data_IF_435525309906
#
_entry.id   IF_435525309906
#
_cell.length_a   1.000
_cell.length_b   1.000
_cell.length_c   1.000
_cell.angle_alpha   90.00
_cell.angle_beta   90.00
_cell.angle_gamma   90.00
#
_symmetry.space_group_name_H-M   'P 1'
#
loop_
_entity.id
_entity.type
_entity.pdbx_description
1 polymer ?
#
# COMPACT_ATOMS: atom_id res chain seq x y z
N UNK A 1 -18.73 33.24 -42.89
CA UNK A 1 -18.65 31.88 -41.80
C UNK A 1 -18.18 32.01 -40.66
N UNK A 2 -18.94 31.83 -39.60
CA UNK A 2 -18.42 31.89 -38.34
C UNK A 2 -17.71 30.48 -38.06
N UNK A 3 -16.95 30.08 -37.05
CA UNK A 3 -16.34 28.86 -37.00
C UNK A 3 -17.53 29.11 -35.51
N UNK A 4 -18.03 28.13 -35.48
CA UNK A 4 -18.59 27.08 -34.63
C UNK A 4 -17.56 26.34 -33.73
N UNK A 5 -17.45 26.92 -32.29
CA UNK A 5 -16.95 26.91 -31.55
C UNK A 5 -17.08 25.41 -31.04
N UNK A 6 -16.67 24.82 -31.05
CA UNK A 6 -16.82 23.11 -29.98
C UNK A 6 -15.73 23.47 -28.96
N UNK A 7 -16.92 23.28 -27.90
CA UNK A 7 -16.57 23.36 -26.70
C UNK A 7 -17.40 22.93 -26.08
N UNK A 8 -17.53 21.43 -25.62
CA UNK A 8 -18.25 20.48 -24.97
C UNK A 8 -17.32 19.18 -24.47
N UNK A 9 -15.95 18.87 -24.91
CA UNK A 9 -15.87 17.41 -24.49
C UNK A 9 -14.90 17.26 -23.71
N UNK A 10 -13.79 19.15 -23.14
CA UNK A 10 -12.62 19.22 -22.15
C UNK A 10 -13.00 18.85 -21.40
N UNK A 11 -14.67 19.37 -20.90
CA UNK A 11 -14.73 19.26 -19.06
C UNK A 11 -14.91 17.93 -18.06
N UNK A 12 -14.87 16.95 -18.75
CA UNK A 12 -14.95 15.31 -18.11
C UNK A 12 -14.21 14.65 -17.85
N UNK A 13 -12.42 15.46 -18.12
CA UNK A 13 -11.05 14.68 -17.73
C UNK A 13 -10.49 15.28 -16.54
N UNK A 14 -10.50 14.22 -15.61
CA UNK A 14 -9.91 14.47 -14.55
C UNK A 14 -8.04 14.85 -14.54
N UNK A 15 -7.79 16.40 -13.88
CA UNK A 15 -6.35 16.87 -14.07
C UNK A 15 -5.73 16.14 -13.62
N UNK A 16 -5.60 15.27 -12.88
CA UNK A 16 -4.58 14.12 -11.55
C UNK A 16 -4.77 12.83 -12.67
N UNK A 17 -5.84 11.94 -13.27
CA UNK A 17 -5.99 10.63 -13.74
C UNK A 17 -5.54 11.00 -15.39
N UNK A 18 -5.88 12.06 -15.77
CA UNK A 18 -5.95 11.98 -16.89
C UNK A 18 -7.03 11.26 -17.68
N UNK A 19 -7.88 10.67 -16.83
CA UNK A 19 -8.99 10.15 -17.12
C UNK A 19 -10.27 10.44 -17.41
N UNK A 20 -11.34 10.50 -17.86
CA UNK A 20 -12.67 11.04 -18.21
C UNK A 20 -13.39 10.37 -16.94
N UNK A 21 -14.03 10.88 -16.49
CA UNK A 21 -15.20 10.95 -15.71
C UNK A 21 -16.08 11.44 -15.16
N UNK A 22 -17.69 10.70 -14.86
CA UNK A 22 -18.39 11.38 -14.73
C UNK A 22 -18.58 11.84 -13.65
N UNK A 23 -17.72 11.99 -11.95
CA UNK A 23 -17.76 11.76 -11.11
C UNK A 23 -16.74 12.79 -10.58
N UNK A 24 -16.94 14.04 -11.54
CA UNK A 24 -16.04 15.35 -11.17
C UNK A 24 -16.59 15.67 -9.70
N UNK A 25 -15.61 16.23 -8.52
CA UNK A 25 -15.90 16.70 -8.00
C UNK A 25 -15.63 18.79 -7.79
N UNK A 26 -16.20 19.64 -7.43
CA UNK A 26 -15.93 20.82 -7.74
C UNK A 26 -15.45 21.09 -5.86
N UNK A 27 -13.84 22.13 -5.84
CA UNK A 27 -13.14 22.27 -4.94
C UNK A 27 -13.79 23.85 -4.51
N UNK A 28 -13.96 23.92 -3.33
CA UNK A 28 -14.10 25.55 -2.95
C UNK A 28 -13.11 25.99 -2.35
N UNK A 29 -12.83 27.24 -2.64
CA UNK A 29 -13.88 28.23 -2.64
C UNK A 29 -13.07 29.04 -4.36
N UNK A 30 -12.05 27.78 -4.77
CA UNK A 30 -11.92 28.07 -6.29
C UNK A 30 -12.52 28.05 -7.62
N UNK A 31 -13.88 26.89 -6.78
CA UNK A 31 -14.59 26.57 -7.99
C UNK A 31 -14.16 25.43 -9.28
N UNK A 32 -12.77 25.27 -9.07
CA UNK A 32 -12.30 23.82 -9.85
C UNK A 32 -13.06 22.78 -9.92
N UNK A 33 -14.19 22.21 -11.42
CA UNK A 33 -14.81 21.07 -11.61
C UNK A 33 -13.35 20.13 -12.51
N UNK A 34 -12.29 19.86 -12.14
CA UNK A 34 -11.05 18.98 -12.87
C UNK A 34 -10.82 17.57 -11.84
N UNK A 35 -10.93 17.23 -10.80
CA UNK A 35 -10.58 16.45 -9.91
C UNK A 35 -11.81 15.56 -9.78
N UNK A 36 -11.58 14.31 -10.34
CA UNK A 36 -12.48 13.09 -9.94
C UNK A 36 -12.43 12.74 -8.36
N UNK A 37 -13.43 12.01 -8.16
CA UNK A 37 -14.01 11.42 -6.52
C UNK A 37 -13.02 10.33 -5.95
N UNK A 38 -12.23 10.15 -6.80
CA UNK A 38 -11.10 8.97 -6.29
C UNK A 38 -9.58 10.01 -6.88
N UNK A 39 -9.49 10.43 -6.85
CA UNK A 39 -8.04 11.53 -7.08
C UNK A 39 -8.16 12.40 -6.39
N UNK A 40 -9.32 12.62 -5.97
CA UNK A 40 -9.54 13.97 -4.48
C UNK A 40 -8.80 13.00 -3.53
N UNK A 41 -9.24 11.79 -3.14
CA UNK A 41 -8.65 10.92 -1.52
C UNK A 41 -7.60 10.79 -2.48
N UNK A 42 -6.91 11.42 -2.77
CA UNK A 42 -5.45 10.62 -3.57
C UNK A 42 -4.24 11.96 -2.78
N UNK A 43 -4.92 13.27 -2.69
CA UNK A 43 -4.66 14.44 -1.96
C UNK A 43 -3.71 14.95 -0.59
N UNK A 44 -2.57 15.15 -0.82
CA UNK A 44 -1.49 14.80 0.53
C UNK A 44 -1.95 15.99 1.52
N UNK A 45 -2.51 16.95 0.73
CA UNK A 45 -2.49 18.38 1.26
C UNK A 45 -3.96 19.00 0.76
N UNK A 46 -4.80 19.83 1.62
CA UNK A 46 -6.09 20.66 1.28
C UNK A 46 -5.77 21.46 0.28
N UNK A 47 -4.75 21.25 -0.94
CA UNK A 47 -4.74 22.09 -1.94
C UNK A 47 -5.22 21.65 -3.20
N UNK A 48 -6.20 22.71 -3.89
CA UNK A 48 -6.38 22.56 -5.00
C UNK A 48 -5.42 21.73 -6.04
N UNK A 49 -5.24 20.89 -7.10
CA UNK A 49 -4.66 20.48 -8.07
C UNK A 49 -3.46 21.41 -8.90
N UNK A 50 -4.83 22.30 -9.40
CA UNK A 50 -4.94 23.55 -10.40
C UNK A 50 -4.70 24.46 -9.77
N UNK A 51 -5.07 25.54 -8.95
CA UNK A 51 -4.16 27.08 -8.65
C UNK A 51 -4.05 27.01 -7.19
N UNK A 52 -3.75 25.51 -6.58
CA UNK A 52 -2.66 25.85 -4.84
C UNK A 52 -3.47 26.42 -4.44
N UNK A 53 -4.71 27.06 -4.36
CA UNK A 53 -5.33 27.49 -3.39
C UNK A 53 -6.21 26.66 -2.26
N UNK A 54 -5.67 26.57 -0.45
CA UNK A 54 -6.27 25.98 -0.34
C UNK A 54 -7.99 25.48 -0.35
N UNK A 55 -8.56 24.22 0.00
CA UNK A 55 -9.50 23.56 -0.55
C UNK A 55 -10.44 23.00 0.95
N UNK A 56 -11.17 24.13 1.57
CA UNK A 56 -12.00 23.86 2.55
C UNK A 56 -13.18 22.72 2.15
N UNK A 57 -13.93 22.96 1.03
CA UNK A 57 -15.31 21.84 0.90
C UNK A 57 -15.01 21.55 -0.51
N UNK A 58 -15.71 19.91 -0.81
CA UNK A 58 -15.65 19.15 -1.98
C UNK A 58 -17.42 19.30 -2.49
N UNK A 59 -17.67 19.51 -3.13
CA UNK A 59 -19.08 19.74 -4.06
C UNK A 59 -18.98 18.74 -4.36
N UNK A 60 -20.28 17.74 -4.11
CA UNK A 60 -20.63 16.42 -5.13
C UNK A 60 -21.64 17.29 -6.52
N UNK A 61 -21.25 16.87 -7.57
CA UNK A 61 -21.76 17.31 -8.53
C UNK A 61 -22.21 16.22 -9.48
N UNK A 62 -23.70 16.06 -9.40
CA UNK A 62 -24.53 14.55 -9.91
C UNK A 62 -25.03 15.18 -11.36
N UNK A 63 -23.99 14.74 -12.03
CA UNK A 63 -24.06 15.18 -13.32
C UNK A 63 -25.31 13.64 -14.09
N UNK A 64 -26.85 13.97 -14.51
CA UNK A 64 -27.64 13.03 -14.96
C UNK A 64 -27.32 12.37 -15.79
N UNK A 65 -27.27 11.10 -16.08
CA UNK A 65 -26.72 10.17 -17.47
C UNK A 65 -27.99 10.33 -18.68
N UNK A 66 -27.44 11.51 -19.38
CA UNK A 66 -28.32 12.01 -20.60
C UNK A 66 -28.56 11.10 -21.64
N UNK A 67 -27.74 10.10 -21.71
CA UNK A 67 -27.89 9.15 -22.65
C UNK A 67 -28.87 7.79 -22.47
N UNK A 68 -29.57 7.47 -21.90
CA UNK A 68 -30.31 6.47 -21.70
C UNK A 68 -32.34 6.81 -21.33
N UNK A 69 -32.26 7.89 -21.67
CA UNK A 69 -33.63 7.70 -21.29
C UNK A 69 -34.38 8.81 -22.27
N UNK A 70 -35.12 8.47 -23.22
CA UNK A 70 -35.74 8.41 -24.36
C UNK A 70 -37.11 8.15 -23.31
N UNK A 71 -37.93 9.08 -22.05
CA UNK A 71 -39.02 8.27 -21.58
C UNK A 71 -39.26 9.75 -20.49
N UNK A 72 -40.55 10.84 -21.18
CA UNK A 72 -41.10 11.74 -20.64
C UNK A 72 -41.10 11.23 -19.32
N UNK A 73 -40.31 11.17 -18.23
CA UNK A 73 -40.79 11.67 -16.78
C UNK A 73 -39.37 12.42 -16.16
N UNK A 74 -39.83 13.30 -15.99
CA UNK A 74 -38.79 14.86 -15.60
C UNK A 74 -38.85 14.21 -13.89
N UNK A 75 -37.95 13.05 -13.45
CA UNK A 75 -37.73 12.91 -12.26
C UNK A 75 -36.84 14.38 -11.78
N UNK A 76 -37.14 15.73 -10.99
CA UNK A 76 -36.52 16.43 -10.62
C UNK A 76 -35.84 16.19 -9.72
N UNK A 77 -34.41 15.60 -9.94
CA UNK A 77 -33.31 15.41 -9.06
C UNK A 77 -33.06 17.07 -8.18
N UNK A 78 -33.67 17.37 -7.04
CA UNK A 78 -33.32 18.85 -6.45
C UNK A 78 -31.59 18.92 -6.39
N UNK A 79 -31.48 20.23 -6.61
CA UNK A 79 -30.16 20.65 -7.05
C UNK A 79 -29.02 20.63 -5.86
N UNK A 80 -29.43 19.20 -4.80
CA UNK A 80 -28.59 18.82 -3.73
C UNK A 80 -27.26 18.83 -3.97
N UNK A 81 -26.64 20.11 -3.94
CA UNK A 81 -25.55 20.23 -3.27
C UNK A 81 -25.40 19.55 -2.36
N UNK A 82 -23.99 18.78 -1.95
CA UNK A 82 -23.91 18.54 -0.52
C UNK A 82 -21.99 18.66 -0.93
N UNK A 83 -21.91 19.43 0.04
CA UNK A 83 -20.55 19.70 0.43
C UNK A 83 -20.19 19.33 1.01
N UNK A 84 -18.79 18.23 1.72
CA UNK A 84 -18.24 17.59 2.45
C UNK A 84 -16.60 18.28 2.60
N UNK A 85 -16.20 18.95 4.05
CA UNK A 85 -15.03 19.71 4.04
C UNK A 85 -13.98 18.14 3.73
N UNK A 86 -13.22 18.57 3.06
CA UNK A 86 -12.09 18.13 2.17
C UNK A 86 -11.00 16.98 3.31
N UNK A 87 -11.25 18.26 4.93
CA UNK A 87 -10.67 17.45 6.28
C UNK A 87 -11.19 16.28 6.31
N UNK A 88 -12.52 15.67 6.25
CA UNK A 88 -13.37 15.13 6.63
C UNK A 88 -12.45 13.75 5.49
N UNK A 89 -12.56 14.13 4.33
CA UNK A 89 -12.29 13.14 3.03
C UNK A 89 -10.78 12.70 3.75
N UNK A 90 -9.95 13.43 3.87
CA UNK A 90 -8.80 13.35 4.11
C UNK A 90 -8.18 12.36 5.35
N UNK A 91 -9.37 12.53 6.51
CA UNK A 91 -9.39 12.05 7.96
C UNK A 91 -9.90 10.46 7.76
N UNK A 92 -10.97 10.08 7.10
CA UNK A 92 -11.61 9.31 6.96
C UNK A 92 -10.82 8.15 6.40
N UNK A 93 -9.99 8.39 5.25
CA UNK A 93 -8.80 7.89 4.44
C UNK A 93 -7.64 7.24 5.20
N UNK A 94 -7.53 8.36 6.32
CA UNK A 94 -6.36 8.10 6.99
C UNK A 94 -6.84 7.27 8.36
N UNK A 95 -7.75 7.37 8.30
CA UNK A 95 -8.62 6.64 9.61
C UNK A 95 -8.30 4.73 9.10
N UNK A 96 -9.28 4.82 7.79
CA UNK A 96 -9.57 3.63 7.26
C UNK A 96 -8.08 2.60 6.71
N UNK A 97 -6.59 3.83 6.33
CA UNK A 97 -5.26 2.94 6.27
C UNK A 97 -5.38 2.34 7.72
N UNK A 98 -5.17 3.15 8.72
CA UNK A 98 -4.57 2.71 9.95
C UNK A 98 -5.28 1.40 10.46
N UNK A 99 -6.58 1.74 10.02
CA UNK A 99 -7.43 0.08 10.43
C UNK A 99 -6.73 -0.89 9.79
N UNK A 100 -6.58 -0.49 8.64
CA UNK A 100 -6.20 -1.81 7.49
C UNK A 100 -4.83 -2.17 8.42
N UNK A 101 -3.85 -1.12 8.09
CA UNK A 101 -2.14 -1.66 8.68
C UNK A 101 -2.37 -2.14 10.74
N UNK A 102 -3.67 -1.48 10.63
CA UNK A 102 -3.45 -2.36 12.63
C UNK A 102 -3.58 -3.82 12.32
N UNK A 103 -4.72 -4.21 11.29
CA UNK A 103 -4.84 -5.80 11.04
C UNK A 103 -3.69 -6.41 10.20
N UNK A 104 -2.90 -5.78 9.55
CA UNK A 104 -1.87 -6.25 8.53
C UNK A 104 -0.44 -5.88 8.71
N UNK A 105 0.33 -7.21 8.50
CA UNK A 105 1.80 -6.79 9.07
C UNK A 105 2.15 -5.86 7.59
N UNK A 106 3.12 -5.44 7.61
CA UNK A 106 3.68 -4.92 6.22
C UNK A 106 5.32 -5.22 6.50
N UNK A 107 5.88 -6.08 5.09
CA UNK A 107 6.82 -6.35 5.05
C UNK A 107 7.35 -6.36 3.64
N UNK A 108 8.44 -5.59 3.56
CA UNK A 108 9.20 -4.91 2.78
C UNK A 108 10.19 -5.60 2.36
N UNK A 109 10.51 -5.92 1.15
CA UNK A 109 11.31 -6.64 0.47
C UNK A 109 12.29 -5.29 -0.07
N UNK A 110 13.91 -4.94 0.21
CA UNK A 110 14.66 -3.93 -0.09
C UNK A 110 15.45 -4.77 -0.71
N UNK A 111 16.35 -3.94 -1.73
CA UNK A 111 17.46 -4.37 -2.10
C UNK A 111 17.99 -3.61 -3.58
N UNK A 112 19.23 -3.63 -3.84
CA UNK A 112 20.07 -2.85 -5.28
C UNK A 112 18.98 -3.34 -6.23
N UNK A 113 19.02 -2.27 -7.22
CA UNK A 113 18.56 -2.20 -8.37
C UNK A 113 19.10 -3.84 -8.98
N UNK A 114 20.26 -3.98 -8.95
CA UNK A 114 20.98 -5.50 -9.93
C UNK A 114 20.35 -6.70 -8.79
N UNK A 115 19.30 -7.09 -7.75
CA UNK A 115 18.97 -8.07 -7.12
C UNK A 115 17.41 -8.16 -7.84
N UNK A 116 16.80 -9.56 -8.33
CA UNK A 116 15.93 -9.96 -8.50
C UNK A 116 14.36 -9.81 -7.69
N UNK A 117 14.42 -8.85 -6.85
CA UNK A 117 12.93 -8.67 -5.73
C UNK A 117 12.19 -9.74 -6.07
N UNK A 118 11.15 -9.26 -7.36
CA UNK A 118 10.38 -9.78 -7.23
C UNK A 118 10.82 -11.14 -7.13
N UNK A 119 11.40 -12.15 -8.03
CA UNK A 119 11.66 -13.21 -7.55
C UNK A 119 11.98 -13.77 -6.71
N UNK A 120 12.64 -13.48 -5.65
CA UNK A 120 12.97 -13.48 -4.39
C UNK A 120 11.53 -13.69 -3.68
N UNK A 121 10.66 -12.95 -3.12
CA UNK A 121 9.90 -12.96 -2.91
C UNK A 121 9.02 -13.09 -2.86
N UNK A 122 8.47 -14.06 -4.59
CA UNK A 122 8.21 -14.92 -5.59
C UNK A 122 8.10 -16.73 -4.93
N UNK A 123 9.28 -16.91 -4.66
CA UNK A 123 9.96 -17.52 -3.72
C UNK A 123 9.68 -18.25 -2.16
N UNK A 124 10.09 -17.31 -1.77
CA UNK A 124 9.46 -17.54 -0.33
C UNK A 124 8.11 -17.70 0.11
N UNK A 125 7.43 -16.62 -1.03
CA UNK A 125 5.39 -16.47 -0.21
C UNK A 125 4.90 -17.29 -1.52
N UNK A 126 5.81 -17.41 -2.69
CA UNK A 126 4.94 -18.24 -3.58
C UNK A 126 3.60 -19.69 -3.29
N UNK A 127 4.00 -20.19 -1.80
CA UNK A 127 2.97 -20.98 -1.04
C UNK A 127 2.18 -20.36 -0.01
N UNK A 128 2.41 -19.25 0.19
CA UNK A 128 1.84 -18.07 0.88
C UNK A 128 0.92 -16.78 0.70
N UNK A 129 0.79 -16.46 -0.67
CA UNK A 129 0.13 -15.54 -1.36
C UNK A 129 -1.24 -16.40 -1.74
N UNK A 130 -2.11 -15.62 -1.56
CA UNK A 130 -3.74 -16.41 -2.08
C UNK A 130 -3.55 -16.03 -3.86
N UNK A 131 -3.58 -17.13 -4.15
CA UNK A 131 -3.96 -16.85 -5.58
C UNK A 131 -5.45 -16.47 -5.32
N UNK A 132 -5.47 -15.36 -5.88
CA UNK A 132 -6.74 -14.06 -5.88
C UNK A 132 -7.03 -14.62 -7.54
N UNK A 133 -7.67 -15.73 -7.22
CA UNK A 133 -8.49 -16.02 -8.89
C UNK A 133 -9.51 -15.06 -8.98
N UNK A 134 -9.27 -13.80 -9.95
CA UNK A 134 -9.77 -12.83 -10.19
C UNK A 134 -11.22 -13.27 -11.04
N UNK A 135 -11.13 -14.71 -11.31
CA UNK A 135 -12.38 -15.67 -11.97
C UNK A 135 -12.84 -16.11 -10.79
N UNK A 136 -14.29 -16.14 -10.70
CA UNK A 136 -15.11 -16.38 -9.73
C UNK A 136 -15.45 -17.71 -9.52
N UNK A 137 -14.61 -19.16 -10.18
CA UNK A 137 -14.82 -20.47 -10.52
C UNK A 137 -13.67 -21.20 -9.79
N UNK A 138 -14.76 -21.25 -8.60
CA UNK A 138 -14.84 -22.38 -7.22
C UNK A 138 -13.96 -23.75 -7.74
N UNK A 139 -12.75 -24.26 -7.74
CA UNK A 139 -12.47 -25.75 -8.31
C UNK A 139 -12.90 -26.17 -6.71
N UNK A 140 -13.23 -26.99 -6.24
CA UNK A 140 -14.06 -28.30 -5.58
C UNK A 140 -12.52 -28.89 -4.81
N UNK A 141 -12.03 -28.65 -3.94
CA UNK A 141 -11.11 -29.79 -3.60
C UNK A 141 -9.98 -28.95 -2.22
N UNK A 142 -10.18 -27.57 -2.19
CA UNK A 142 -9.53 -27.12 -1.19
C UNK A 142 -10.31 -26.50 0.01
N UNK A 143 -9.39 -27.51 1.46
CA UNK A 143 -10.05 -27.62 2.81
C UNK A 143 -11.36 -25.68 3.21
N UNK A 144 -12.75 -25.92 2.96
CA UNK A 144 -14.29 -25.23 3.38
C UNK A 144 -12.76 -24.51 4.26
N UNK A 145 -12.56 -24.40 5.39
CA UNK A 145 -12.71 -23.97 6.80
C UNK A 145 -11.70 -22.51 6.43
N UNK A 146 -10.92 -22.71 5.10
CA UNK A 146 -9.87 -21.57 5.43
C UNK A 146 -10.80 -20.61 3.94
N UNK A 147 -11.61 -20.98 3.10
CA UNK A 147 -12.38 -20.37 1.65
C UNK A 147 -13.48 -19.18 2.55
N UNK A 148 -14.53 -19.98 3.82
CA UNK A 148 -15.40 -19.42 4.51
C UNK A 148 -14.74 -17.94 5.30
N UNK A 149 -13.89 -18.35 5.80
CA UNK A 149 -12.95 -16.92 6.58
C UNK A 149 -12.35 -16.31 6.00
N UNK A 150 -11.76 -16.65 4.68
CA UNK A 150 -11.46 -15.89 3.57
C UNK A 150 -12.77 -14.83 3.08
N UNK A 151 -13.50 -15.25 2.71
CA UNK A 151 -14.94 -14.66 2.19
C UNK A 151 -15.52 -13.63 3.46
N UNK A 152 -15.45 -14.48 4.70
CA UNK A 152 -15.87 -13.64 5.91
C UNK A 152 -14.83 -12.51 6.24
N UNK A 153 -13.54 -12.21 6.05
CA UNK A 153 -12.30 -11.58 5.59
C UNK A 153 -12.46 -10.51 5.05
N UNK A 154 -13.19 -10.67 3.49
CA UNK A 154 -13.22 -9.80 2.42
C UNK A 154 -14.59 -8.89 2.29
N UNK A 155 -15.70 -9.97 3.01
CA UNK A 155 -16.66 -8.99 3.28
C UNK A 155 -16.93 -8.24 4.60
N UNK A 156 -15.79 -8.45 5.53
CA UNK A 156 -15.61 -7.83 7.06
C UNK A 156 -14.87 -6.38 6.73
N UNK A 157 -13.98 -6.56 5.31
CA UNK A 157 -13.39 -5.02 5.68
C UNK A 157 -13.52 -4.49 3.87
N UNK A 158 -14.48 -5.18 2.73
CA UNK A 158 -15.05 -4.48 2.02
C UNK A 158 -16.29 -4.61 2.14
N UNK A 159 -16.89 -3.31 2.04
CA UNK A 159 -18.44 -2.83 2.72
C UNK A 159 -19.19 -2.91 1.66
N UNK A 160 -19.73 -4.07 1.35
CA UNK A 160 -20.53 -5.08 0.67
C UNK A 160 -21.97 -4.30 1.30
N UNK A 161 -23.09 -4.00 0.29
CA UNK A 161 -24.12 -2.94 1.22
C UNK A 161 -25.17 -4.15 1.75
N UNK A 162 -24.96 -5.58 2.37
CA UNK A 162 -25.71 -6.41 2.58
C UNK A 162 -25.70 -5.91 4.16
N UNK A 163 -26.32 -4.86 4.38
CA UNK A 163 -27.20 -4.80 5.84
C UNK A 163 -26.15 -5.28 6.94
N UNK A 164 -25.23 -5.37 7.28
CA UNK A 164 -24.89 -5.30 8.75
C UNK A 164 -25.32 -4.33 9.72
N UNK A 165 -25.87 -4.20 10.58
CA UNK A 165 -26.09 -3.38 11.93
C UNK A 165 -24.81 -2.71 12.56
N UNK A 166 -23.82 -1.86 11.90
CA UNK A 166 -23.06 -1.46 12.44
C UNK A 166 -23.18 0.13 12.58
N UNK A 167 -23.33 0.53 14.21
CA UNK A 167 -23.61 1.80 13.96
C UNK A 167 -22.49 3.17 13.75
N UNK A 168 -22.44 2.84 11.99
CA UNK A 168 -21.46 3.73 11.45
C UNK A 168 -22.09 4.95 11.49
N UNK A 169 -20.87 6.35 11.58
CA UNK A 169 -21.25 7.25 11.80
C UNK A 169 -22.07 7.75 10.13
N UNK A 170 -23.05 8.28 10.19
CA UNK A 170 -24.02 8.17 8.88
C UNK A 170 -23.18 8.94 7.87
N UNK A 171 -22.40 9.80 8.40
CA UNK A 171 -20.72 10.78 7.62
C UNK A 171 -20.28 9.68 6.72
N UNK A 172 -19.64 8.60 7.36
CA UNK A 172 -18.72 7.94 6.89
C UNK A 172 -19.24 6.47 6.07
N UNK A 173 -20.84 6.60 6.37
CA UNK A 173 -21.38 5.68 4.93
C UNK A 173 -21.57 6.63 3.50
N UNK A 174 -21.43 8.27 3.53
CA UNK A 174 -21.30 8.70 2.64
C UNK A 174 -20.47 8.73 1.90
N UNK A 175 -19.74 8.85 2.47
CA UNK A 175 -18.24 8.35 2.17
C UNK A 175 -17.38 7.68 1.71
N UNK A 176 -18.18 6.26 1.91
CA UNK A 176 -17.81 5.15 1.38
C UNK A 176 -18.84 4.93 -0.41
N UNK A 177 -19.91 5.70 0.12
CA UNK A 177 -20.43 5.64 -1.27
C UNK A 177 -20.22 6.43 -2.85
N UNK A 178 -19.42 7.58 -1.75
CA UNK A 178 -19.25 8.66 -3.16
C UNK A 178 -17.39 8.50 -3.54
N UNK A 179 -16.96 8.72 -2.65
CA UNK A 179 -15.81 8.18 -3.00
C UNK A 179 -15.18 7.12 -2.56
N UNK A 180 -14.27 6.40 -3.87
CA UNK A 180 -13.55 5.13 -4.06
C UNK A 180 -12.32 5.14 -3.26
N UNK A 181 -12.71 4.69 -1.88
CA UNK A 181 -11.18 4.39 -1.04
C UNK A 181 -10.19 3.09 -1.62
N UNK A 182 -10.99 2.19 -2.52
CA UNK A 182 -10.39 1.25 -2.86
C UNK A 182 -8.63 1.25 -3.31
N UNK A 183 -8.63 2.22 -4.07
CA UNK A 183 -7.22 2.89 -4.82
C UNK A 183 -6.05 3.03 -3.89
N UNK A 184 -6.63 4.14 -2.54
CA UNK A 184 -5.43 4.40 -1.72
C UNK A 184 -5.32 3.04 -0.46
N UNK A 185 -6.26 2.62 -0.08
CA UNK A 185 -5.80 1.21 0.64
C UNK A 185 -5.61 0.23 0.28
N UNK A 186 -5.08 -0.32 -1.27
CA UNK A 186 -5.23 -1.17 -2.05
C UNK A 186 -3.67 -1.71 -1.80
N UNK A 187 -2.61 -0.86 -1.45
CA UNK A 187 -1.13 -0.73 -1.00
C UNK A 187 -1.01 -1.79 0.26
N UNK A 188 -2.18 -1.71 1.03
CA UNK A 188 -2.36 -1.87 2.40
C UNK A 188 -2.69 -3.55 2.56
N UNK A 189 -3.53 -3.90 1.76
CA UNK A 189 -4.38 -4.58 1.73
C UNK A 189 -3.65 -6.03 1.52
N UNK A 190 -4.04 -7.08 2.62
CA UNK A 190 -3.10 -8.46 2.54
C UNK A 190 -3.15 -9.56 0.66
N UNK A 191 -1.73 -9.56 0.66
CA UNK A 191 -1.76 -10.30 -0.32
C UNK A 191 -1.05 -11.69 -0.24
N UNK A 192 -1.36 -12.23 1.50
CA UNK A 192 -0.65 -13.42 1.69
C UNK A 192 -1.30 -13.49 3.65
N UNK A 193 -1.17 -14.87 3.55
CA UNK A 193 -1.42 -15.03 5.03
C UNK A 193 -0.67 -15.88 5.42
N UNK A 194 -0.13 -15.90 7.28
CA UNK A 194 0.95 -16.92 7.39
C UNK A 194 0.63 -16.95 8.82
N UNK A 195 0.27 -18.55 9.46
CA UNK A 195 0.18 -18.64 10.66
C UNK A 195 -1.04 -17.69 10.83
N UNK A 196 -2.06 -17.89 10.81
CA UNK A 196 -3.61 -16.81 11.35
C UNK A 196 -2.82 -15.92 10.91
N UNK A 197 -1.73 -14.77 10.22
CA UNK A 197 -1.81 -13.31 10.42
C UNK A 197 -1.62 -12.90 8.61
N UNK A 198 -2.40 -11.70 8.29
CA UNK A 198 -2.39 -11.19 7.28
C UNK A 198 -1.06 -9.90 7.18
N UNK A 199 -0.52 -10.64 6.00
CA UNK A 199 0.59 -9.78 5.40
C UNK A 199 0.61 -9.00 4.24
N UNK A 200 1.17 -8.05 4.13
CA UNK A 200 1.41 -7.30 2.73
C UNK A 200 2.29 -7.20 2.66
N UNK A 201 3.30 -8.42 1.63
CA UNK A 201 4.54 -7.92 1.12
C UNK A 201 4.44 -7.20 0.22
N UNK A 202 5.65 -6.25 0.00
CA UNK A 202 6.07 -5.36 -1.09
C UNK A 202 6.82 -5.54 -1.11
N UNK A 203 7.69 -5.09 -2.67
CA UNK A 203 8.78 -4.85 -2.70
C UNK A 203 9.26 -3.89 -4.06
N UNK A 204 10.83 -3.24 -3.27
CA UNK A 204 10.75 -1.92 -3.65
C UNK A 204 12.66 -1.72 -3.75
N UNK A 205 13.09 -1.44 -4.88
CA UNK A 205 14.25 -1.01 -5.45
C UNK A 205 14.61 0.39 -4.14
N UNK A 206 16.17 0.17 -3.59
CA UNK A 206 16.33 1.32 -2.52
C UNK A 206 16.12 2.25 -3.08
N UNK A 207 16.08 2.73 -3.72
CA UNK A 207 15.75 4.11 -4.51
C UNK A 207 14.35 4.27 -4.86
N UNK A 208 13.57 3.79 -4.40
CA UNK A 208 12.09 3.72 -4.16
C UNK A 208 11.91 3.66 -2.75
N UNK A 209 12.24 2.95 -2.02
CA UNK A 209 12.15 2.71 -0.32
C UNK A 209 12.72 4.08 0.26
N UNK A 210 13.58 4.76 -0.17
CA UNK A 210 14.39 6.07 -0.15
C UNK A 210 13.52 7.21 -0.32
N UNK A 211 12.69 6.89 -0.86
CA UNK A 211 11.10 7.88 -1.55
C UNK A 211 10.20 7.55 -0.24
N UNK A 212 9.70 6.26 -0.22
CA UNK A 212 8.84 6.02 0.61
C UNK A 212 9.36 6.54 2.15
N UNK A 213 10.91 6.29 2.60
CA UNK A 213 11.43 6.87 3.97
C UNK A 213 11.32 8.45 3.86
N UNK A 214 11.74 9.05 3.21
CA UNK A 214 11.05 10.69 2.96
C UNK A 214 9.97 11.12 2.95
N UNK A 215 8.94 10.87 2.69
CA UNK A 215 8.04 10.95 2.75
C UNK A 215 6.78 9.84 3.68
N UNK A 216 7.65 9.68 4.78
CA UNK A 216 6.84 9.42 6.26
C UNK A 216 7.10 10.07 7.07
N UNK A 217 7.76 11.23 6.76
CA UNK A 217 7.52 12.83 7.82
C UNK A 217 6.08 13.18 7.62
N UNK A 218 5.13 13.01 6.69
CA UNK A 218 3.83 12.95 6.05
C UNK A 218 3.33 12.02 7.04
N UNK A 219 1.79 12.61 7.49
CA UNK A 219 1.27 12.21 8.85
C UNK A 219 0.36 10.53 8.20
N UNK A 220 0.63 10.38 7.09
CA UNK A 220 0.12 9.45 6.82
C UNK A 220 0.55 7.65 6.09
N UNK A 221 2.07 8.09 5.61
CA UNK A 221 2.45 7.13 5.67
C UNK A 221 3.10 6.38 6.78
N UNK A 222 2.99 4.75 6.52
CA UNK A 222 3.55 4.08 8.01
C UNK A 222 4.54 3.31 7.51
N UNK A 223 5.49 3.53 8.25
CA UNK A 223 6.63 2.58 8.13
C UNK A 223 6.42 1.19 8.35
N UNK A 224 6.81 -0.01 7.89
CA UNK A 224 6.84 -1.31 7.56
C UNK A 224 7.27 -1.70 9.15
N UNK A 225 6.54 -2.85 9.55
CA UNK A 225 6.64 -3.56 10.46
C UNK A 225 7.85 -4.40 10.13
N UNK A 226 8.30 -4.77 9.54
CA UNK A 226 9.65 -5.81 9.16
C UNK A 226 9.63 -5.39 7.87
N UNK A 227 11.08 -5.14 7.55
CA UNK A 227 12.01 -5.16 6.39
C UNK A 227 13.17 -6.30 6.47
N UNK A 228 13.38 -6.79 4.63
CA UNK A 228 14.37 -8.24 4.18
C UNK A 228 14.76 -7.07 3.11
N UNK A 229 16.05 -6.92 3.81
CA UNK A 229 16.90 -6.66 2.99
C UNK A 229 17.41 -7.51 2.03
N UNK A 230 17.30 -8.00 0.70
CA UNK A 230 18.01 -8.65 0.00
C UNK A 230 19.41 -7.69 -0.55
N UNK A 231 20.45 -8.82 -0.50
CA UNK A 231 21.70 -8.53 -0.48
C UNK A 231 22.68 -9.70 -1.68
N UNK A 232 23.61 -9.36 -2.62
CA UNK A 232 24.41 -10.13 -3.04
C UNK A 232 25.56 -9.73 -2.50
N UNK A 233 26.09 -11.15 -1.03
CA UNK A 233 27.75 -10.79 -0.83
C UNK A 233 28.92 -10.81 -1.44
N UNK A 234 28.45 -11.10 -2.87
CA UNK A 234 29.33 -11.05 -3.80
C UNK A 234 29.86 -10.12 -4.86
N UNK A 235 28.89 -8.85 -4.41
CA UNK A 235 28.83 -7.82 -5.36
C UNK A 235 29.23 -6.70 -4.45
N UNK A 236 30.63 -6.13 -4.33
CA UNK A 236 30.89 -4.76 -3.40
C UNK A 236 29.99 -3.72 -3.37
N UNK A 237 29.52 -3.56 -4.77
CA UNK A 237 28.42 -2.12 -4.31
C UNK A 237 27.15 -2.51 -4.28
N UNK A 238 26.85 -3.63 -4.03
CA UNK A 238 25.68 -4.56 -3.49
C UNK A 238 25.67 -4.21 -2.01
N UNK A 239 26.95 -4.44 -1.40
CA UNK A 239 26.75 -4.53 -0.12
C UNK A 239 26.79 -3.13 1.03
N UNK A 240 27.66 -2.04 -0.01
CA UNK A 240 27.78 -0.90 0.47
C UNK A 240 26.72 -0.50 0.22
N UNK A 241 25.79 -0.47 -0.26
CA UNK A 241 24.45 0.06 -1.09
C UNK A 241 23.80 -0.16 0.24
N UNK A 242 23.85 -1.51 0.44
CA UNK A 242 22.87 -2.04 1.25
C UNK A 242 22.97 -1.31 2.81
N UNK A 243 24.71 -1.37 3.38
CA UNK A 243 24.89 -0.35 4.64
C UNK A 243 24.55 0.58 4.84
N UNK A 244 24.66 1.66 3.51
CA UNK A 244 24.31 2.88 3.73
C UNK A 244 22.83 3.06 3.75
N UNK A 245 22.21 2.08 3.04
CA UNK A 245 20.20 1.87 3.55
C UNK A 245 20.11 1.69 4.76
N UNK A 246 21.41 0.78 5.00
CA UNK A 246 20.59 0.35 6.99
C UNK A 246 21.00 1.56 7.76
N UNK A 247 21.99 2.17 7.73
CA UNK A 247 22.26 3.42 8.44
C UNK A 247 20.72 4.75 8.25
N UNK A 248 20.49 4.45 6.88
CA UNK A 248 19.02 5.44 6.40
C UNK A 248 18.19 4.76 7.41
N UNK A 249 17.93 3.80 7.06
CA UNK A 249 16.78 2.97 7.43
C UNK A 249 16.63 3.12 9.42
N UNK A 250 17.77 3.06 9.86
CA UNK A 250 17.92 3.19 11.27
C UNK A 250 17.41 4.59 11.40
N UNK A 251 18.30 5.31 11.29
CA UNK A 251 18.07 7.18 12.03
C UNK A 251 16.62 7.32 11.52
N UNK A 252 16.07 7.13 10.55
CA UNK A 252 14.32 6.97 10.27
C UNK A 252 13.79 6.53 11.15
N UNK A 253 13.85 4.95 11.15
CA UNK A 253 13.06 4.35 12.55
C UNK A 253 13.04 5.49 13.79
N UNK A 254 14.43 5.40 14.20
CA UNK A 254 15.03 6.43 15.42
C UNK A 254 14.42 7.78 15.67
N UNK A 255 13.91 8.42 14.33
CA UNK A 255 13.42 9.36 14.87
C UNK A 255 11.99 9.33 14.64
N UNK A 256 11.52 8.28 14.42
CA UNK A 256 9.76 7.89 14.85
C UNK A 256 9.75 7.28 15.88
N UNK A 257 10.50 7.15 16.44
CA UNK A 257 10.97 6.79 17.85
C UNK A 257 10.16 5.05 17.56
N UNK A 258 10.55 4.23 16.37
CA UNK A 258 10.68 2.91 16.06
C UNK A 258 11.68 2.23 16.44
N UNK A 259 11.90 0.96 16.70
CA UNK A 259 13.01 0.10 16.49
C UNK A 259 13.23 -0.29 14.86
N UNK A 260 14.47 -0.37 14.56
CA UNK A 260 14.30 -0.93 12.81
C UNK A 260 14.28 -2.64 13.18
N UNK A 261 13.39 -3.42 12.75
CA UNK A 261 13.57 -4.85 12.50
C UNK A 261 13.67 -5.12 11.09
N UNK A 262 14.99 -5.94 11.02
CA UNK A 262 15.19 -5.68 9.58
C UNK A 262 16.36 -7.50 9.86
N UNK A 263 16.29 -8.16 8.58
CA UNK A 263 17.19 -9.05 8.42
C UNK A 263 17.73 -8.85 7.26
N UNK A 264 19.09 -9.83 6.55
CA UNK A 264 19.42 -9.31 5.59
C UNK A 264 19.52 -11.11 5.03
N UNK A 265 19.01 -10.67 3.69
CA UNK A 265 19.06 -12.09 2.78
C UNK A 265 19.71 -12.18 1.81
N UNK A 266 20.95 -13.03 2.00
CA UNK A 266 21.93 -12.81 1.12
C UNK A 266 21.70 -13.88 0.05
N UNK A 267 21.63 -13.16 -1.47
CA UNK A 267 21.25 -13.97 -2.70
C UNK A 267 22.58 -14.45 -3.32
N UNK A 268 23.57 -14.07 -3.11
CA UNK A 268 24.81 -14.84 -3.68
C UNK A 268 25.06 -16.35 -3.57
N UNK A 269 24.32 -17.03 -2.71
CA UNK A 269 24.28 -18.76 -2.68
C UNK A 269 23.40 -18.97 -3.84
N UNK A 270 22.92 -18.53 -4.67
CA UNK A 270 21.91 -18.43 -6.12
C UNK A 270 23.05 -18.85 -7.10
N UNK A 271 24.45 -17.93 -7.12
CA UNK A 271 25.37 -17.91 -7.92
C UNK A 271 26.96 -18.70 -7.58
N UNK A 272 26.89 -18.70 -5.68
CA UNK A 272 28.39 -19.60 -6.03
C UNK A 272 28.29 -20.75 -4.93
N UNK A 273 29.06 -21.87 -5.41
CA UNK A 273 29.38 -23.15 -5.41
C UNK A 273 29.83 -23.51 -3.90
N UNK A 274 30.60 -22.90 -3.33
CA UNK A 274 31.54 -22.88 -1.91
C UNK A 274 31.14 -22.52 -0.55
N UNK A 275 31.63 -22.93 0.34
CA UNK A 275 31.10 -22.68 1.70
C UNK A 275 31.77 -21.20 2.56
N UNK A 276 32.40 -20.85 1.46
CA UNK A 276 33.12 -19.75 1.83
C UNK A 276 32.63 -18.35 2.51
N UNK A 277 31.29 -18.35 2.71
CA UNK A 277 30.74 -17.10 2.97
C UNK A 277 30.42 -16.37 4.11
N UNK A 278 31.00 -17.47 5.33
CA UNK A 278 30.59 -17.01 6.74
C UNK A 278 32.62 -16.02 7.07
N UNK A 279 33.64 -16.04 5.96
CA UNK A 279 34.47 -15.29 6.60
C UNK A 279 34.55 -14.03 5.94
N UNK A 280 33.51 -13.97 4.78
CA UNK A 280 33.84 -12.50 3.86
C UNK A 280 32.67 -11.99 4.27
N UNK A 281 31.81 -11.90 5.16
CA UNK A 281 31.08 -11.24 6.08
C UNK A 281 32.01 -10.74 7.45
N UNK A 282 33.03 -11.29 7.92
CA UNK A 282 33.43 -11.06 9.22
C UNK A 282 34.50 -10.07 8.51
N UNK A 283 35.63 -9.82 7.75
CA UNK A 283 36.35 -8.31 7.14
C UNK A 283 35.41 -7.52 7.11
N UNK A 284 34.24 -7.57 6.33
CA UNK A 284 33.33 -6.71 5.42
C UNK A 284 32.92 -5.81 6.75
N UNK A 285 32.51 -6.44 8.11
CA UNK A 285 31.68 -6.37 9.27
C UNK A 285 32.65 -5.73 10.03
N UNK A 286 33.72 -6.14 10.12
CA UNK A 286 34.92 -5.34 11.00
C UNK A 286 35.05 -3.60 10.69
N UNK A 287 34.75 -3.22 9.62
CA UNK A 287 34.50 -1.98 8.58
C UNK A 287 33.63 -1.20 9.10
N UNK A 288 32.75 -1.53 9.47
CA UNK A 288 31.11 -1.19 10.20
C UNK A 288 31.11 -1.06 11.48
N UNK A 289 31.90 -0.81 12.19
CA UNK A 289 32.07 -0.57 13.83
C UNK A 289 30.95 0.56 14.15
N UNK A 290 29.94 1.16 13.72
CA UNK A 290 29.34 2.07 14.25
C UNK A 290 28.08 1.98 13.36
N UNK A 291 27.62 0.81 12.57
CA UNK A 291 25.94 0.76 12.00
C UNK A 291 25.65 -0.36 13.22
N UNK A 292 24.21 -0.24 13.05
CA UNK A 292 23.14 -1.20 13.71
C UNK A 292 23.35 -2.40 12.63
N UNK A 293 23.97 -3.71 13.40
CA UNK A 293 24.06 -4.75 12.27
C UNK A 293 22.51 -5.32 12.38
N UNK A 294 22.22 -5.63 10.90
CA UNK A 294 20.77 -6.37 10.48
C UNK A 294 20.81 -7.38 12.22
N UNK A 295 19.50 -7.51 12.54
CA UNK A 295 18.87 -8.72 13.57
C UNK A 295 19.43 -9.57 13.68
N UNK A 296 19.52 -10.31 12.00
CA UNK A 296 19.69 -11.22 11.47
C UNK A 296 20.00 -11.25 9.49
N UNK A 297 21.50 -12.40 9.75
CA UNK A 297 22.08 -12.75 7.94
C UNK A 297 21.00 -14.38 8.04
N UNK A 298 20.64 -14.56 6.55
CA UNK A 298 20.22 -15.79 6.38
C UNK A 298 20.73 -15.64 4.78
N UNK A 299 21.20 -16.74 4.46
CA UNK A 299 21.71 -17.29 3.02
C UNK A 299 20.50 -17.83 2.47
N UNK A 300 20.59 -17.37 1.89
CA UNK A 300 19.27 -18.17 0.52
C UNK A 300 19.76 -18.86 -0.17
N UNK A 301 19.09 -20.18 -0.27
CA UNK A 301 19.53 -21.43 -0.90
C UNK A 301 19.41 -20.94 -2.46
N UNK A 302 19.81 -21.57 -4.01
CA UNK A 302 19.16 -21.23 -5.22
C UNK A 302 17.58 -22.04 -5.35
N UNK A 303 17.44 -22.77 -4.29
CA UNK A 303 16.03 -23.22 -4.58
C UNK A 303 15.50 -23.12 -3.26
N UNK A 304 14.59 -22.72 -2.40
CA UNK A 304 14.11 -23.08 -1.29
C UNK A 304 13.35 -24.15 -1.32
N UNK A 305 13.77 -25.36 0.07
CA UNK A 305 12.48 -26.06 0.05
C UNK A 305 11.31 -24.83 1.10
N UNK A 306 10.33 -26.59 0.64
CA UNK A 306 9.13 -26.34 1.54
C UNK A 306 9.51 -25.33 2.68
N UNK A 307 10.45 -26.07 3.41
CA UNK A 307 10.60 -26.16 4.96
C UNK A 307 11.40 -25.07 5.26
N UNK A 308 12.24 -24.58 4.44
CA UNK A 308 13.17 -23.00 3.98
C UNK A 308 11.90 -21.84 4.22
N UNK A 309 11.25 -21.97 3.36
CA UNK A 309 9.98 -21.01 2.84
C UNK A 309 9.14 -20.90 4.53
N UNK A 310 8.80 -21.77 5.17
CA UNK A 310 8.16 -21.94 6.07
C UNK A 310 8.78 -20.99 7.71
N UNK A 311 9.83 -21.79 7.30
CA UNK A 311 11.01 -21.37 8.20
C UNK A 311 11.47 -19.50 8.14
N UNK A 312 11.65 -18.95 7.49
CA UNK A 312 11.78 -17.66 6.97
C UNK A 312 10.04 -16.89 6.90
N UNK A 313 9.11 -17.15 6.39
CA UNK A 313 7.71 -16.90 7.18
C UNK A 313 7.53 -16.71 8.25
N UNK A 314 8.48 -17.90 9.16
CA UNK A 314 7.69 -17.65 10.49
C UNK A 314 8.43 -16.83 11.65
N UNK A 315 9.80 -16.31 11.10
CA UNK A 315 10.50 -15.52 11.55
C UNK A 315 10.08 -14.12 11.31
N UNK A 316 9.75 -14.05 10.13
CA UNK A 316 8.96 -12.53 9.51
C UNK A 316 7.75 -12.45 10.30
N UNK A 317 7.17 -13.20 10.79
CA UNK A 317 5.43 -12.99 11.49
C UNK A 317 6.01 -12.41 12.64
N UNK A 318 6.82 -13.27 13.35
CA UNK A 318 7.18 -13.10 14.76
C UNK A 318 7.91 -12.28 15.02
N UNK A 319 8.81 -11.70 14.43
CA UNK A 319 9.36 -10.02 14.45
C UNK A 319 8.75 -9.13 13.84
N UNK A 320 7.50 -9.32 13.05
CA UNK A 320 6.56 -8.31 12.89
C UNK A 320 5.75 -8.04 14.37
N UNK A 321 5.60 -9.31 14.99
CA UNK A 321 4.50 -9.03 16.29
C UNK A 321 5.63 -8.49 17.54
N UNK A 322 6.72 -8.46 17.53
CA UNK A 322 7.58 -8.04 18.17
C UNK A 322 7.95 -6.53 18.14
N UNK A 323 7.91 -6.16 16.45
CA UNK A 323 8.16 -4.27 16.31
C UNK A 323 6.59 -4.34 16.83
N UNK A 324 5.36 -4.69 16.85
CA UNK A 324 4.20 -4.00 17.12
C UNK A 324 4.32 -4.07 18.79
N UNK A 325 4.58 -4.57 19.41
CA UNK A 325 4.65 -4.79 20.87
C UNK A 325 5.37 -3.80 21.32
N UNK A 326 6.60 -3.41 20.55
CA UNK A 326 7.39 -2.12 20.88
C UNK A 326 6.58 -0.89 20.89
N UNK A 327 5.98 -1.02 20.10
CA UNK A 327 4.90 -0.03 19.71
C UNK A 327 3.41 0.86 19.78
N UNK A 328 2.98 1.21 21.03
CA UNK A 328 1.56 1.55 21.33
C UNK A 328 1.78 2.50 20.92
N UNK A 329 0.34 2.24 19.35
CA UNK A 329 -0.26 3.34 18.91
C UNK A 329 -1.31 3.99 19.74
N UNK A 330 -1.07 5.15 19.78
CA UNK A 330 -1.38 6.44 20.39
C UNK A 330 -2.64 6.57 19.83
#
# INVERSE_FOLDING_TARGET
MNPSMDGSESDLTCCICLQESYKLVELFPCHHKNICSTCICRLEKKLCPTCRQDVDLVGLNFHPRTSDLKTSESFFYPNTFVGIPLNFILEYRRKTIRNLVASTYQVYFVGSSGIPLHKISSQIFGEFTRKIDTKGDLKEGENCDNVERTRAFEDSFMPRSKGSNSKGNSMERLLELFFDMSECTRHYFPNAFVKGSSIRFNCFAFWEFLRILRSAEVSDRILPDFIVSCIDSSNEKCMQETVKMQEIMTRIYKLHGRKLYNIWLDTSGSHCKKESTKNEFGKTFHSMTQVDLPCRIIVLPKSLSKNDSTYLADIIVQKCFQSRKEFIFE
#
